data_IF_182378295223
#
_entry.id   IF_182378295223
#
_cell.length_a   1.000
_cell.length_b   1.000
_cell.length_c   1.000
_cell.angle_alpha   90.00
_cell.angle_beta   90.00
_cell.angle_gamma   90.00
#
_symmetry.space_group_name_H-M   'P 1'
#
loop_
_entity.id
_entity.type
_entity.pdbx_description
1 polymer ?
#
# COMPACT_ATOMS: atom_id res chain seq x y z
N UNK A 1 -39.98 16.61 -30.93
CA UNK A 1 -39.00 16.16 -30.26
C UNK A 1 -38.00 15.97 -29.31
N UNK A 2 -37.91 14.20 -29.03
CA UNK A 2 -37.16 13.92 -27.88
C UNK A 2 -35.78 13.35 -28.14
N UNK A 3 -35.19 13.99 -27.94
CA UNK A 3 -33.70 13.30 -28.05
C UNK A 3 -33.56 11.85 -26.80
N UNK A 4 -33.00 11.15 -27.46
CA UNK A 4 -32.99 9.62 -26.80
C UNK A 4 -31.61 9.57 -25.94
N UNK A 5 -31.87 10.03 -24.62
CA UNK A 5 -31.13 9.66 -23.70
C UNK A 5 -30.29 7.96 -23.79
N UNK A 6 -28.58 8.08 -24.35
CA UNK A 6 -28.06 6.99 -24.16
C UNK A 6 -28.34 6.84 -22.58
N UNK A 7 -28.72 5.21 -22.76
CA UNK A 7 -28.61 4.39 -21.71
C UNK A 7 -27.18 4.71 -20.59
N UNK A 8 -26.98 4.77 -19.76
CA UNK A 8 -25.45 4.53 -19.33
C UNK A 8 -25.24 3.12 -19.29
N UNK A 9 -24.27 2.40 -20.14
CA UNK A 9 -23.55 0.99 -20.15
C UNK A 9 -23.35 0.67 -18.87
N UNK A 10 -23.86 -0.14 -17.87
CA UNK A 10 -23.37 -0.88 -17.34
C UNK A 10 -22.40 -1.35 -17.60
N UNK A 11 -20.98 -1.47 -16.52
CA UNK A 11 -19.93 -2.04 -16.96
C UNK A 11 -19.79 -3.52 -16.78
N UNK A 12 -20.04 -4.57 -18.15
CA UNK A 12 -19.77 -5.33 -18.01
C UNK A 12 -18.92 -6.22 -17.56
N UNK A 13 -19.30 -7.02 -16.54
CA UNK A 13 -18.07 -7.95 -15.48
C UNK A 13 -17.44 -8.67 -16.60
N UNK A 14 -16.19 -8.45 -16.61
CA UNK A 14 -15.86 -8.91 -17.78
C UNK A 14 -14.80 -9.78 -17.50
N UNK A 15 -15.28 -11.15 -17.23
CA UNK A 15 -14.37 -12.02 -17.37
C UNK A 15 -12.74 -12.18 -17.90
N UNK A 16 -12.90 -11.93 -18.70
CA UNK A 16 -11.27 -11.62 -19.24
C UNK A 16 -10.80 -10.93 -18.66
N UNK A 17 -11.11 -9.83 -17.70
CA UNK A 17 -10.20 -9.13 -16.91
C UNK A 17 -9.59 -10.36 -15.85
N UNK A 18 -10.41 -10.93 -15.22
CA UNK A 18 -10.18 -12.28 -14.09
C UNK A 18 -9.05 -13.18 -14.76
N UNK A 19 -9.30 -13.70 -15.82
CA UNK A 19 -8.60 -14.64 -16.58
C UNK A 19 -7.11 -13.91 -16.93
N UNK A 20 -6.71 -12.43 -16.91
CA UNK A 20 -5.36 -11.91 -17.59
C UNK A 20 -4.88 -11.93 -16.15
N UNK A 21 -5.78 -11.49 -15.17
CA UNK A 21 -4.92 -11.59 -13.51
C UNK A 21 -4.49 -13.03 -12.89
N UNK A 22 -5.60 -13.82 -13.30
CA UNK A 22 -4.99 -15.22 -13.11
C UNK A 22 -3.78 -15.72 -13.80
N UNK A 23 -3.94 -15.37 -15.07
CA UNK A 23 -2.54 -15.44 -16.03
C UNK A 23 -1.42 -15.06 -15.68
N UNK A 24 -1.48 -13.56 -15.52
CA UNK A 24 -0.23 -12.96 -14.82
C UNK A 24 0.33 -13.69 -14.00
N UNK A 25 -0.88 -13.96 -12.77
CA UNK A 25 -0.88 -14.43 -10.95
C UNK A 25 0.44 -15.58 -11.43
N UNK A 26 -0.33 -16.45 -12.48
CA UNK A 26 0.55 -18.16 -12.62
C UNK A 26 1.72 -18.09 -13.44
N UNK A 27 1.89 -17.10 -14.19
CA UNK A 27 3.50 -17.38 -15.08
C UNK A 27 4.23 -16.38 -14.29
N UNK A 28 4.05 -16.17 -12.85
CA UNK A 28 5.19 -15.76 -11.76
C UNK A 28 5.63 -14.23 -12.48
N UNK A 29 5.20 -13.60 -13.20
CA UNK A 29 6.07 -12.39 -13.93
C UNK A 29 5.78 -11.21 -12.57
N UNK A 30 6.43 -11.51 -11.57
CA UNK A 30 6.74 -10.30 -10.27
C UNK A 30 7.67 -9.92 -10.40
N UNK A 31 8.80 -9.50 -11.87
CA UNK A 31 9.32 -8.53 -12.01
C UNK A 31 8.52 -7.23 -12.29
N UNK A 32 8.76 -6.29 -12.23
CA UNK A 32 8.17 -4.73 -12.31
C UNK A 32 8.67 -4.28 -14.08
N UNK A 33 9.58 -5.02 -14.40
CA UNK A 33 9.97 -4.61 -15.86
C UNK A 33 8.86 -5.57 -16.66
N UNK A 34 8.37 -7.01 -16.57
CA UNK A 34 7.55 -8.02 -17.30
C UNK A 34 6.39 -7.20 -17.47
N UNK A 35 5.74 -6.97 -16.03
CA UNK A 35 4.83 -6.23 -15.42
C UNK A 35 4.51 -5.03 -16.58
N UNK A 36 5.48 -4.32 -16.55
CA UNK A 36 5.63 -2.77 -17.70
C UNK A 36 5.31 -3.56 -19.12
N UNK A 37 6.55 -4.55 -19.37
CA UNK A 37 6.39 -5.06 -20.59
C UNK A 37 4.65 -5.39 -20.93
N UNK A 38 4.02 -5.84 -20.22
CA UNK A 38 2.80 -6.69 -20.02
C UNK A 38 1.57 -5.19 -20.57
N UNK A 39 2.22 -4.41 -20.06
CA UNK A 39 1.07 -3.18 -20.03
C UNK A 39 1.43 -2.35 -21.07
N UNK A 40 1.89 -3.01 -21.98
CA UNK A 40 2.48 -2.30 -23.35
C UNK A 40 1.84 -2.95 -24.56
N UNK A 41 1.57 -4.19 -24.26
CA UNK A 41 0.58 -5.56 -25.27
C UNK A 41 0.21 -5.06 -25.57
N UNK A 42 -1.40 -5.03 -25.22
CA UNK A 42 -2.76 -4.05 -25.31
C UNK A 42 -3.18 -2.91 -24.56
N UNK A 43 -4.09 -2.33 -24.76
CA UNK A 43 -4.93 -2.07 -23.63
C UNK A 43 -5.62 -2.46 -22.74
N UNK A 44 -6.28 -3.76 -22.68
CA UNK A 44 -6.97 -4.33 -22.08
C UNK A 44 -5.75 -5.22 -20.64
N UNK A 45 -4.68 -5.24 -21.30
CA UNK A 45 -3.28 -5.64 -20.05
C UNK A 45 -3.14 -4.41 -19.26
N UNK A 46 -3.53 -2.97 -19.65
CA UNK A 46 -2.57 -1.93 -18.96
C UNK A 46 -2.78 -1.80 -17.38
N UNK A 47 -4.03 -2.13 -16.83
CA UNK A 47 -5.01 -1.91 -15.73
C UNK A 47 -4.74 -3.45 -15.01
N UNK A 48 -4.62 -4.44 -15.69
CA UNK A 48 -4.39 -5.62 -14.76
C UNK A 48 -2.61 -5.41 -14.27
N UNK A 49 -1.47 -5.27 -15.18
CA UNK A 49 -0.74 -5.08 -15.06
C UNK A 49 -0.41 -4.03 -14.17
N UNK A 50 -0.69 -2.95 -13.89
CA UNK A 50 -0.66 -2.04 -12.94
C UNK A 50 -1.19 -2.30 -11.75
N UNK A 51 -2.01 -2.84 -11.60
CA UNK A 51 -3.00 -3.49 -10.52
C UNK A 51 -1.80 -3.93 -9.55
N UNK A 52 -1.19 -4.96 -10.60
CA UNK A 52 0.02 -5.86 -9.86
C UNK A 52 1.13 -5.13 -9.31
N UNK A 53 1.35 -4.29 -10.25
CA UNK A 53 2.61 -3.49 -9.79
C UNK A 53 2.37 -2.71 -8.45
N UNK A 54 1.32 -1.90 -8.58
CA UNK A 54 0.70 -1.58 -7.33
C UNK A 54 0.49 -1.82 -5.94
N UNK A 55 -0.07 -3.06 -6.12
CA UNK A 55 -1.10 -4.03 -4.96
C UNK A 55 0.13 -4.31 -3.54
N UNK A 56 1.22 -4.14 -4.34
CA UNK A 56 1.91 -4.55 -2.52
C UNK A 56 3.40 -3.86 -2.94
N UNK A 57 3.09 -2.48 -2.27
CA UNK A 57 4.35 -1.57 -1.83
C UNK A 57 5.05 -1.72 -0.68
N UNK A 58 6.42 -2.15 -1.13
CA UNK A 58 7.63 -2.28 0.16
C UNK A 58 8.21 -1.04 -0.32
N UNK A 59 8.38 -0.42 1.12
CA UNK A 59 9.59 0.44 1.47
C UNK A 59 10.43 0.37 2.12
N UNK A 60 11.71 -0.11 1.47
CA UNK A 60 12.98 -0.82 1.87
C UNK A 60 13.63 0.09 2.55
N UNK A 61 15.04 -0.39 3.12
CA UNK A 61 15.52 -0.23 3.85
C UNK A 61 17.03 0.67 3.11
N UNK A 62 17.79 1.53 4.06
CA UNK A 62 19.22 2.36 3.07
C UNK A 62 18.54 3.24 2.44
N UNK A 63 19.85 4.14 2.13
CA UNK A 63 19.79 5.21 1.43
C UNK A 63 20.01 5.44 -0.45
N UNK A 64 20.27 4.10 -1.12
CA UNK A 64 19.82 3.84 -2.33
C UNK A 64 18.53 3.55 -2.55
N UNK A 65 17.67 3.50 -1.64
CA UNK A 65 16.34 3.20 -2.18
C UNK A 65 15.54 4.20 -2.18
N UNK A 66 15.85 5.43 -1.65
CA UNK A 66 15.44 7.07 -1.18
C UNK A 66 15.05 7.62 -2.72
N UNK A 67 15.57 7.37 -3.78
CA UNK A 67 15.64 7.76 -5.23
C UNK A 67 14.03 7.05 -5.90
N UNK A 68 14.36 5.53 -5.72
CA UNK A 68 13.07 5.01 -5.91
C UNK A 68 12.10 4.80 -5.35
N UNK A 69 11.86 5.14 -3.95
CA UNK A 69 11.06 5.31 -3.04
C UNK A 69 10.64 7.14 -3.63
N UNK A 70 11.20 7.90 -3.61
CA UNK A 70 10.84 9.43 -3.94
C UNK A 70 10.18 9.45 -5.23
N UNK A 71 10.50 8.35 -6.39
CA UNK A 71 9.97 8.33 -7.85
C UNK A 71 8.60 7.89 -7.85
N UNK A 72 8.18 6.33 -6.95
CA UNK A 72 7.19 5.94 -6.28
C UNK A 72 6.40 7.35 -5.48
N UNK A 73 6.60 7.67 -4.77
CA UNK A 73 5.58 8.99 -4.32
C UNK A 73 5.45 9.77 -5.18
N UNK A 74 5.94 10.33 -5.77
CA UNK A 74 5.50 11.16 -6.82
C UNK A 74 4.43 10.48 -8.10
N UNK A 75 4.83 9.21 -7.99
CA UNK A 75 3.37 8.60 -8.89
C UNK A 75 2.73 8.29 -8.65
N UNK A 76 2.38 8.36 -6.97
CA UNK A 76 1.53 8.14 -6.35
C UNK A 76 0.58 9.31 -5.64
N UNK A 77 1.43 10.61 -5.79
CA UNK A 77 0.91 11.41 -5.55
C UNK A 77 0.19 12.47 -6.92
N UNK A 78 1.03 12.21 -7.81
CA UNK A 78 0.78 12.49 -9.48
C UNK A 78 -1.04 11.54 -9.56
N UNK A 79 -1.42 10.63 -9.04
CA UNK A 79 -1.87 9.72 -9.51
C UNK A 79 -2.66 9.10 -8.26
N UNK A 80 -3.99 9.27 -8.15
CA UNK A 80 -5.06 8.55 -7.00
C UNK A 80 -5.76 7.45 -7.61
N UNK A 81 -5.66 7.61 -9.02
CA UNK A 81 -5.82 5.66 -9.16
C UNK A 81 -4.72 4.87 -9.18
N UNK A 82 -3.73 5.07 -8.69
CA UNK A 82 -2.58 4.05 -8.20
C UNK A 82 -2.21 3.70 -6.76
N UNK A 83 -2.93 5.02 -5.82
CA UNK A 83 -3.06 4.65 -4.81
C UNK A 83 -4.64 4.02 -4.31
N UNK A 84 -5.44 3.38 -4.94
CA UNK A 84 -6.36 2.62 -5.34
C UNK A 84 -5.79 1.52 -6.01
N UNK A 85 -5.05 1.11 -6.01
CA UNK A 85 -4.50 -0.23 -6.33
C UNK A 85 -3.76 -0.57 -5.11
N UNK A 86 -3.50 0.21 -3.84
CA UNK A 86 -2.70 -0.66 -3.36
C UNK A 86 -3.24 -1.28 -2.10
N UNK A 87 -3.42 -2.69 -1.99
CA UNK A 87 -4.18 -3.41 -1.06
C UNK A 87 -3.03 -3.92 -0.20
N UNK A 88 -1.82 -3.93 -0.60
CA UNK A 88 -0.49 -4.47 0.66
C UNK A 88 0.59 -3.54 1.02
N UNK A 89 0.68 -3.08 1.96
CA UNK A 89 1.77 -1.72 2.14
C UNK A 89 2.99 -2.50 3.49
N UNK A 90 3.87 -2.53 2.91
CA UNK A 90 5.43 -3.00 4.02
C UNK A 90 6.45 -1.86 4.13
N UNK A 91 6.26 -1.34 5.30
CA UNK A 91 7.53 -0.16 5.62
C UNK A 91 8.30 -1.55 6.65
N UNK A 92 9.69 -1.20 5.98
CA UNK A 92 10.37 -1.29 6.63
C UNK A 92 11.51 -0.29 7.26
N UNK A 93 11.38 0.05 8.63
CA UNK A 93 11.90 1.39 9.14
C UNK A 93 13.41 1.08 10.06
N UNK A 94 14.69 1.84 9.80
CA UNK A 94 15.87 1.84 10.48
C UNK A 94 16.19 3.28 11.00
N UNK A 95 15.11 3.78 11.74
CA UNK A 95 15.64 5.30 12.55
C UNK A 95 15.69 6.64 11.03
N UNK A 96 15.66 6.85 10.04
CA UNK A 96 16.11 7.98 9.65
C UNK A 96 14.98 8.92 9.46
N UNK A 97 15.20 10.10 10.29
CA UNK A 97 14.33 11.24 10.06
C UNK A 97 13.74 11.56 8.78
N UNK A 98 14.70 11.42 7.76
CA UNK A 98 13.64 11.51 6.31
C UNK A 98 13.02 10.60 5.73
N UNK A 99 12.30 9.48 6.68
CA UNK A 99 11.21 8.06 6.32
C UNK A 99 10.36 9.05 6.77
N UNK A 100 10.17 9.04 8.06
CA UNK A 100 9.46 10.14 8.79
C UNK A 100 8.49 10.53 8.24
N UNK A 101 9.39 11.84 7.25
CA UNK A 101 8.79 12.68 6.59
C UNK A 101 8.34 12.32 5.13
N UNK A 102 8.41 11.01 4.68
CA UNK A 102 7.62 10.58 3.87
C UNK A 102 6.68 9.37 4.19
N UNK A 103 6.47 8.58 5.37
CA UNK A 103 5.16 8.50 6.10
C UNK A 103 3.88 9.28 6.26
N UNK A 104 4.76 10.46 6.34
CA UNK A 104 3.58 11.74 6.43
C UNK A 104 3.16 12.08 5.21
N UNK A 105 3.74 11.95 4.43
CA UNK A 105 3.45 11.92 2.53
C UNK A 105 2.13 10.98 2.75
N UNK A 106 2.93 10.14 2.84
CA UNK A 106 1.88 8.41 2.37
C UNK A 106 0.36 8.61 3.25
N UNK A 107 0.35 8.93 4.26
CA UNK A 107 -1.03 9.47 5.23
C UNK A 107 -1.71 10.36 4.40
N UNK A 108 -1.55 11.31 3.87
CA UNK A 108 -1.97 11.92 3.13
C UNK A 108 -2.54 11.43 1.66
N UNK A 109 -2.58 10.27 1.44
CA UNK A 109 -2.98 9.63 0.41
C UNK A 109 -4.25 8.69 0.97
N UNK A 110 -4.72 8.94 -0.06
CA UNK A 110 -6.36 7.95 0.37
C UNK A 110 -6.26 6.85 -0.10
N UNK A 111 -6.01 5.85 0.81
CA UNK A 111 -6.04 3.92 0.54
C UNK A 111 -7.70 3.74 0.44
N UNK A 112 -8.23 3.45 -0.23
CA UNK A 112 -8.91 3.00 -0.40
C UNK A 112 -9.06 1.03 -0.39
N UNK A 113 -8.06 0.46 -0.53
CA UNK A 113 -8.10 -1.19 -0.93
C UNK A 113 -6.77 -1.80 0.01
N UNK A 114 -6.37 -0.58 1.28
CA UNK A 114 -5.61 -1.35 1.56
C UNK A 114 -5.99 -1.75 2.84
N UNK A 115 -5.49 -3.51 2.47
CA UNK A 115 -6.42 -4.55 3.77
C UNK A 115 -4.98 -5.22 4.38
N UNK A 116 -3.80 -4.78 4.19
CA UNK A 116 -2.71 -5.35 4.96
C UNK A 116 -1.47 -4.49 5.03
N UNK A 117 -1.69 -4.22 6.16
CA UNK A 117 -0.67 -3.35 6.69
C UNK A 117 0.59 -3.95 7.77
N UNK A 118 2.15 -3.92 7.38
CA UNK A 118 3.60 -4.77 8.03
C UNK A 118 4.12 -3.28 7.83
N UNK A 119 4.64 -3.83 9.16
CA UNK A 119 5.44 -2.65 9.70
C UNK A 119 6.63 -3.17 10.17
N UNK A 120 7.72 -2.81 9.76
CA UNK A 120 9.10 -3.80 10.38
C UNK A 120 9.96 -2.78 10.44
N UNK A 121 10.13 -2.54 12.27
CA UNK A 121 11.66 -1.60 12.71
C UNK A 121 12.83 -2.42 12.97
N UNK A 122 13.74 -1.76 13.11
CA UNK A 122 15.09 -2.03 13.91
C UNK A 122 15.12 -2.42 15.35
N UNK A 123 15.52 -3.33 15.92
CA UNK A 123 15.86 -3.37 17.52
C UNK A 123 16.19 -2.22 18.02
N UNK A 124 17.39 -1.57 17.10
CA UNK A 124 17.93 -0.28 17.94
C UNK A 124 16.59 1.33 17.58
N UNK A 125 15.65 0.97 17.50
CA UNK A 125 14.97 1.94 17.40
C UNK A 125 13.63 2.03 17.75
N UNK A 126 13.13 2.97 18.77
CA UNK A 126 11.85 2.90 19.11
C UNK A 126 10.13 3.48 18.15
N UNK A 127 9.38 3.12 18.61
CA UNK A 127 8.20 3.27 17.84
C UNK A 127 7.81 4.83 18.18
N UNK A 128 8.26 5.20 19.45
CA UNK A 128 7.83 6.63 20.06
C UNK A 128 7.66 7.71 18.93
N UNK A 129 8.80 8.01 17.92
CA UNK A 129 8.02 9.35 17.35
C UNK A 129 7.50 9.02 15.97
N UNK A 130 6.92 7.89 15.40
CA UNK A 130 6.33 7.13 14.58
C UNK A 130 4.89 7.53 14.84
N UNK A 131 4.58 6.52 16.30
CA UNK A 131 3.16 6.20 16.64
C UNK A 131 2.24 6.89 15.82
N UNK A 132 2.05 8.12 16.08
CA UNK A 132 1.04 9.05 15.11
C UNK A 132 0.85 8.71 13.39
N UNK A 133 2.35 8.64 13.30
CA UNK A 133 1.88 8.80 11.88
C UNK A 133 1.45 7.35 11.23
N UNK A 134 2.13 6.48 11.93
CA UNK A 134 1.41 5.00 12.07
C UNK A 134 0.15 4.56 12.37
N UNK A 135 -0.56 5.42 13.40
CA UNK A 135 -1.45 4.96 13.92
C UNK A 135 -2.61 5.60 12.80
N UNK A 136 -2.36 6.99 12.07
CA UNK A 136 -3.18 7.56 10.66
C UNK A 136 -3.39 6.46 10.07
N UNK A 137 -2.09 5.46 9.23
CA UNK A 137 -2.78 4.51 8.31
C UNK A 137 -3.29 3.23 8.98
N UNK A 138 -3.23 3.12 10.54
CA UNK A 138 -4.19 1.85 11.15
C UNK A 138 -5.45 2.70 11.34
N UNK A 139 -5.69 3.67 10.83
CA UNK A 139 -7.19 4.56 10.70
C UNK A 139 -8.01 4.24 9.22
N UNK A 140 -7.03 3.11 8.40
CA UNK A 140 -8.42 3.38 7.28
C UNK A 140 -8.73 2.22 7.17
N UNK A 141 -9.98 2.53 7.00
CA UNK A 141 -11.33 2.09 6.66
C UNK A 141 -11.45 0.45 6.65
N UNK A 142 -10.29 0.08 5.10
CA UNK A 142 -10.27 -0.98 4.80
C UNK A 142 -9.57 -2.06 5.38
N UNK A 143 -8.38 -1.75 6.34
CA UNK A 143 -7.41 -2.73 7.15
C UNK A 143 -8.02 -3.45 7.71
N UNK A 144 -7.21 -4.71 7.45
CA UNK A 144 -8.13 -5.72 8.15
C UNK A 144 -6.90 -7.01 8.30
N UNK A 145 -5.88 -6.45 8.16
CA UNK A 145 -4.63 -7.50 8.37
C UNK A 145 -3.42 -6.64 9.04
N UNK A 146 -2.88 -6.49 9.96
CA UNK A 146 -1.58 -5.89 10.92
C UNK A 146 -0.54 -6.19 11.34
N UNK A 147 0.90 -5.86 10.65
CA UNK A 147 1.69 -7.08 11.38
C UNK A 147 2.49 -5.73 11.67
N UNK A 148 3.28 -6.02 13.56
CA UNK A 148 4.36 -5.05 13.67
C UNK A 148 5.15 -5.75 13.93
N UNK A 149 6.46 -5.47 13.65
CA UNK A 149 7.47 -6.29 14.33
C UNK A 149 8.32 -4.75 14.78
N UNK A 150 8.88 -4.64 16.21
CA UNK A 150 9.04 -3.42 16.26
C UNK A 150 9.79 -3.40 18.18
N UNK A 151 10.90 -2.67 18.76
CA UNK A 151 10.94 -2.24 19.93
C UNK A 151 10.46 -1.46 20.32
N UNK A 152 9.21 -2.00 21.83
CA UNK A 152 8.53 -1.11 22.30
C UNK A 152 9.64 -0.73 23.62
N UNK A 153 9.68 0.08 24.02
CA UNK A 153 10.41 0.62 24.92
C UNK A 153 9.09 1.16 26.23
N UNK A 154 8.07 1.44 25.81
CA UNK A 154 6.70 1.49 26.71
C UNK A 154 5.82 1.70 26.00
N UNK A 155 4.65 0.69 26.81
CA UNK A 155 3.43 0.40 26.52
C UNK A 155 2.22 1.76 26.10
N UNK A 156 2.55 2.81 26.37
CA UNK A 156 1.91 4.26 26.37
C UNK A 156 2.27 4.32 24.93
N UNK A 157 3.34 4.02 24.19
CA UNK A 157 3.46 4.54 22.40
C UNK A 157 2.94 3.63 21.71
N UNK A 158 2.78 1.97 22.42
CA UNK A 158 1.91 1.41 21.23
C UNK A 158 0.26 1.57 21.76
N UNK A 159 -0.06 2.09 22.76
CA UNK A 159 -1.50 2.84 22.95
C UNK A 159 -2.07 3.65 22.42
N UNK A 160 -0.86 4.80 22.06
CA UNK A 160 -1.22 5.97 21.30
C UNK A 160 -1.12 6.17 19.48
N UNK A 161 -0.68 4.76 19.45
CA UNK A 161 -0.38 4.22 17.77
C UNK A 161 -1.98 3.64 17.86
N UNK A 162 -2.33 3.13 18.41
CA UNK A 162 -3.78 1.82 18.10
C UNK A 162 -5.06 2.83 18.41
N UNK A 163 -4.48 3.72 19.33
CA UNK A 163 -6.10 4.88 19.89
C UNK A 163 -6.28 5.24 18.12
N UNK A 164 -7.81 4.83 18.43
CA UNK A 164 -8.38 4.89 17.33
C UNK A 164 -8.28 4.49 15.94
N UNK A 165 -7.61 3.36 16.16
CA UNK A 165 -7.83 2.14 15.06
C UNK A 165 -9.03 1.61 14.45
N UNK A 166 -8.68 1.33 12.92
CA UNK A 166 -9.97 1.07 12.06
C UNK A 166 -10.18 -0.35 13.26
N UNK A 167 -11.69 -0.63 13.34
CA UNK A 167 -12.72 -1.47 13.86
C UNK A 167 -12.45 -2.84 12.90
N UNK A 168 -12.22 -2.11 11.73
CA UNK A 168 -12.50 -2.78 10.29
C UNK A 168 -10.86 -4.35 10.42
N UNK A 169 -9.77 -3.68 11.56
CA UNK A 169 -8.62 -4.86 11.56
C UNK A 169 -9.28 -5.92 12.31
N UNK A 170 -9.14 -7.39 11.73
CA UNK A 170 -9.67 -8.62 12.27
C UNK A 170 -8.30 -9.68 12.81
N UNK A 171 -6.88 -9.19 11.97
CA UNK A 171 -5.64 -9.90 12.46
C UNK A 171 -4.50 -8.63 12.83
N UNK A 172 -4.34 -8.84 14.01
CA UNK A 172 -3.08 -8.74 14.48
C UNK A 172 -2.02 -9.19 15.05
N UNK A 173 -0.94 -9.13 14.43
CA UNK A 173 0.55 -9.72 14.58
C UNK A 173 1.24 -8.66 15.30
N UNK A 174 1.56 -8.96 16.57
CA UNK A 174 3.10 -8.16 17.37
C UNK A 174 4.09 -8.82 17.37
N UNK A 175 5.37 -8.68 16.68
CA UNK A 175 6.44 -9.18 17.38
C UNK A 175 7.35 -8.26 18.09
N UNK A 176 7.44 -8.22 19.67
CA UNK A 176 8.40 -7.36 20.23
C UNK A 176 9.77 -8.01 20.02
N UNK A 177 10.49 -6.65 19.49
CA UNK A 177 12.01 -6.85 19.50
C UNK A 177 12.24 -6.58 20.68
N UNK A 178 13.14 -7.31 21.56
CA UNK A 178 14.42 -7.56 22.89
C UNK A 178 15.26 -7.21 22.11
#
# INVERSE_FOLDING_TARGET
MYGQRNPLKVPEYDGHTELLNQTLGLVQLDSEKDLLACALVARSWVHPSQARIFSTIQVPPGRSSLDRFKRLLETLEGSQHHVGLISQLTIIHHGEARRLRFLQRMVNMRFSRLTTLRIRGNKSFSLAPEAEVIGSLLKSPSLVSVSLEYRLDRLEHFQAMWEGCSTGIKHLKLDILT
#
